data_IF_062758660279
#
_entry.id   IF_062758660279
#
_cell.length_a   1.000
_cell.length_b   1.000
_cell.length_c   1.000
_cell.angle_alpha   90.00
_cell.angle_beta   90.00
_cell.angle_gamma   90.00
#
_symmetry.space_group_name_H-M   'P 1'
#
loop_
_entity.id
_entity.type
_entity.pdbx_description
1 polymer ?
#
# COMPACT_ATOMS: atom_id res chain seq x y z
N UNK A 1 -27.50 -28.42 1.04
CA UNK A 1 -28.23 -27.24 0.93
C UNK A 1 -28.19 -26.81 -0.49
N UNK A 2 -29.96 -26.47 -0.92
CA UNK A 2 -29.87 -26.34 -2.35
C UNK A 2 -29.66 -24.95 -2.36
N UNK A 3 -29.30 -24.55 -3.08
CA UNK A 3 -28.59 -23.11 -3.39
C UNK A 3 -27.35 -22.59 -3.19
N UNK A 4 -26.41 -23.39 -3.08
CA UNK A 4 -24.92 -23.24 -2.44
C UNK A 4 -23.82 -23.25 -3.68
N UNK A 5 -23.63 -22.53 -4.06
CA UNK A 5 -22.94 -22.67 -5.54
C UNK A 5 -21.16 -22.58 -5.26
N UNK A 6 -20.79 -22.70 -4.08
CA UNK A 6 -19.51 -22.67 -3.67
C UNK A 6 -19.15 -22.51 -2.56
N UNK A 7 -18.50 -23.44 -1.74
CA UNK A 7 -17.51 -23.44 -0.53
C UNK A 7 -16.19 -23.16 -0.47
N UNK A 8 -15.48 -22.25 -0.20
CA UNK A 8 -14.14 -22.64 -0.18
C UNK A 8 -13.31 -22.55 1.63
N UNK A 9 -12.60 -23.37 1.80
CA UNK A 9 -11.84 -23.12 3.07
C UNK A 9 -10.65 -21.93 3.53
N UNK A 10 -11.38 -21.39 4.65
CA UNK A 10 -10.45 -20.07 5.17
C UNK A 10 -9.21 -20.43 5.03
N UNK A 11 -8.17 -19.51 4.53
CA UNK A 11 -6.82 -19.99 4.63
C UNK A 11 -5.55 -18.38 4.98
N UNK A 12 -5.05 -19.02 6.10
CA UNK A 12 -3.66 -17.85 6.59
C UNK A 12 -3.21 -16.94 5.59
N UNK A 13 -2.81 -15.99 5.62
CA UNK A 13 -1.89 -15.15 4.79
C UNK A 13 -1.26 -14.59 5.50
N UNK A 14 0.65 -14.87 5.17
CA UNK A 14 1.57 -14.01 5.83
C UNK A 14 1.74 -12.49 5.72
N UNK A 15 1.91 -11.40 6.82
CA UNK A 15 2.27 -10.27 6.09
C UNK A 15 3.59 -10.90 5.27
N UNK A 16 4.06 -9.93 4.11
CA UNK A 16 5.27 -9.80 2.98
C UNK A 16 5.21 -8.18 3.46
N UNK A 17 5.39 -7.66 4.32
CA UNK A 17 5.57 -5.64 3.84
C UNK A 17 6.93 -5.80 4.16
N UNK A 18 7.99 -4.09 3.31
CA UNK A 18 8.93 -3.82 3.46
C UNK A 18 8.47 -2.90 3.81
N UNK A 19 9.63 -1.60 4.51
CA UNK A 19 9.56 -0.43 4.55
C UNK A 19 9.79 0.57 3.84
N UNK A 20 8.11 0.67 2.78
CA UNK A 20 7.87 0.81 2.02
C UNK A 20 8.51 2.80 0.98
N UNK A 21 8.88 3.70 2.19
CA UNK A 21 9.10 5.08 2.07
C UNK A 21 10.42 5.04 1.75
N UNK A 22 11.11 4.86 2.89
CA UNK A 22 12.84 4.69 2.65
C UNK A 22 13.21 3.74 1.28
N UNK A 23 12.83 2.48 0.81
CA UNK A 23 12.79 1.94 -0.35
C UNK A 23 12.91 2.57 -1.62
N UNK A 24 11.47 3.30 -1.36
CA UNK A 24 11.73 3.87 -2.67
C UNK A 24 11.97 5.52 -2.86
N UNK A 25 13.24 5.55 -1.93
CA UNK A 25 14.07 6.74 -2.17
C UNK A 25 13.02 8.33 -1.90
N UNK A 26 12.02 7.87 -1.39
CA UNK A 26 10.84 9.57 -1.70
C UNK A 26 11.63 10.31 -0.78
N UNK A 27 12.32 10.31 0.54
CA UNK A 27 12.30 10.51 1.65
C UNK A 27 13.86 10.90 1.90
N UNK A 28 14.33 11.62 2.78
CA UNK A 28 16.09 11.87 3.00
C UNK A 28 15.75 12.39 4.47
N UNK A 29 15.91 12.62 5.50
CA UNK A 29 16.12 12.46 7.13
C UNK A 29 14.84 13.65 6.86
N UNK A 30 13.60 12.82 6.88
CA UNK A 30 12.23 13.50 7.42
C UNK A 30 12.02 14.44 6.34
N UNK A 31 12.53 14.56 5.19
CA UNK A 31 12.28 15.69 4.30
C UNK A 31 11.85 14.88 2.61
N UNK A 32 11.07 15.80 2.09
CA UNK A 32 11.00 15.25 0.77
C UNK A 32 12.02 16.60 0.02
N UNK A 33 12.56 15.69 -0.99
CA UNK A 33 13.56 16.73 -1.84
C UNK A 33 12.66 17.67 -2.78
N UNK A 34 13.43 18.79 -2.97
CA UNK A 34 12.99 19.91 -4.27
C UNK A 34 12.48 18.44 -5.59
N UNK A 35 11.54 19.14 -6.62
CA UNK A 35 11.72 18.25 -7.85
C UNK A 35 11.18 16.93 -7.48
N UNK A 36 11.08 16.75 -6.28
CA UNK A 36 10.54 14.87 -6.00
C UNK A 36 9.37 14.60 -6.91
N UNK A 37 9.56 12.50 -6.90
CA UNK A 37 8.11 12.79 -7.15
C UNK A 37 6.66 12.84 -6.39
N UNK A 38 7.04 13.38 -5.04
CA UNK A 38 5.60 13.80 -4.13
C UNK A 38 5.25 15.20 -4.98
N UNK A 39 6.15 16.11 -4.98
CA UNK A 39 6.12 17.33 -5.11
C UNK A 39 5.19 17.05 -6.76
N UNK A 40 5.97 16.12 -7.59
CA UNK A 40 4.94 15.80 -9.05
C UNK A 40 3.73 15.19 -9.14
N UNK A 41 3.61 14.38 -8.21
CA UNK A 41 2.60 14.01 -8.08
C UNK A 41 1.64 14.31 -6.97
N UNK A 42 1.21 15.60 -6.74
CA UNK A 42 0.67 16.71 -5.65
C UNK A 42 0.41 15.84 -4.71
N UNK A 43 1.62 15.71 -3.65
CA UNK A 43 1.68 14.40 -2.64
C UNK A 43 0.04 13.67 -2.44
N UNK A 44 -0.24 13.13 -3.83
CA UNK A 44 -1.52 12.30 -3.91
C UNK A 44 -2.59 12.81 -3.98
N UNK A 45 -2.60 14.12 -4.44
CA UNK A 45 -4.17 14.76 -4.30
C UNK A 45 -5.33 13.73 -5.74
N UNK A 46 -6.09 13.63 -4.98
CA UNK A 46 -7.22 12.77 -5.47
C UNK A 46 -7.32 11.32 -5.87
N UNK A 47 -6.21 10.68 -4.76
CA UNK A 47 -5.70 9.22 -4.83
C UNK A 47 -5.94 9.04 -3.58
N UNK A 48 -6.31 7.59 -3.80
CA UNK A 48 -7.16 6.04 -2.20
C UNK A 48 -6.05 5.50 -2.47
N UNK A 49 -5.74 5.32 -1.38
CA UNK A 49 -4.06 3.94 -0.84
C UNK A 49 -5.31 3.17 0.29
N UNK A 50 -5.99 2.07 -0.13
CA UNK A 50 -6.04 1.14 1.11
C UNK A 50 -4.83 0.12 1.20
N UNK A 51 -4.67 0.35 2.81
CA UNK A 51 -3.63 -0.48 3.78
C UNK A 51 -4.57 -1.82 3.81
N UNK A 52 -4.29 -2.88 3.39
CA UNK A 52 -4.75 -3.99 4.37
C UNK A 52 -3.40 -4.74 5.29
N UNK A 53 -3.17 -3.91 6.17
CA UNK A 53 -2.23 -4.53 6.82
C UNK A 53 -2.83 -5.20 8.30
N UNK A 54 -2.21 -5.61 9.37
CA UNK A 54 -2.78 -6.43 11.01
C UNK A 54 -2.25 -5.12 11.52
#
# INVERSE_FOLDING_TARGET
>A
HPGVVSVFPNKKNHLLTTHSWEFLGLEHEGKTLPKSLWEKGNYGEDVIIGHIDS
#
